data_IF_899018110609
#
_entry.id   IF_899018110609
#
_cell.length_a   1.000
_cell.length_b   1.000
_cell.length_c   1.000
_cell.angle_alpha   90.00
_cell.angle_beta   90.00
_cell.angle_gamma   90.00
#
_symmetry.space_group_name_H-M   'P 1'
#
loop_
_entity.id
_entity.type
_entity.pdbx_description
1 polymer ?
#
# COMPACT_ATOMS: atom_id res chain seq x y z
N UNK A 1 -2.71 41.93 23.46
CA UNK A 1 -2.87 41.53 22.39
C UNK A 1 -2.22 40.96 21.76
N UNK A 2 -0.72 40.95 21.59
CA UNK A 2 -0.37 39.63 21.43
C UNK A 2 -0.28 37.88 21.21
N UNK A 3 -0.60 38.11 22.79
CA UNK A 3 -0.74 36.79 23.43
C UNK A 3 -2.34 36.07 23.02
N UNK A 4 -3.08 36.74 22.75
CA UNK A 4 -4.64 36.66 22.62
C UNK A 4 -4.26 36.63 21.20
N UNK A 5 -4.30 37.18 20.27
CA UNK A 5 -4.12 36.89 18.73
C UNK A 5 -3.21 35.65 18.75
N UNK A 6 -1.91 35.25 19.21
CA UNK A 6 -1.29 34.04 19.30
C UNK A 6 -2.13 32.79 19.64
N UNK A 7 -2.58 32.79 20.96
CA UNK A 7 -3.75 31.77 20.73
C UNK A 7 -4.72 31.74 20.13
N UNK A 8 -5.46 32.15 19.62
CA UNK A 8 -6.45 32.11 18.31
C UNK A 8 -6.18 31.52 17.44
N UNK A 9 -5.10 32.04 16.70
CA UNK A 9 -4.41 31.38 15.35
C UNK A 9 -3.94 29.93 15.69
N UNK A 10 -3.20 29.87 16.74
CA UNK A 10 -2.36 29.08 17.66
C UNK A 10 -3.94 27.31 16.94
N UNK A 11 -4.76 28.04 17.48
CA UNK A 11 -5.90 26.95 18.34
C UNK A 11 -6.82 26.63 16.41
N UNK A 12 -7.18 28.03 16.12
CA UNK A 12 -7.41 27.31 14.86
C UNK A 12 -6.82 26.57 13.65
N UNK A 13 -5.49 26.54 13.92
CA UNK A 13 -5.00 25.24 13.21
C UNK A 13 -4.83 24.18 13.94
N UNK A 14 -4.73 24.09 15.02
CA UNK A 14 -4.85 22.62 16.00
C UNK A 14 -6.35 22.24 15.45
N UNK A 15 -7.20 22.96 15.91
CA UNK A 15 -8.63 22.21 15.30
C UNK A 15 -8.48 22.05 13.69
N UNK A 16 -8.02 22.47 12.82
CA UNK A 16 -8.10 22.45 11.26
C UNK A 16 -7.06 20.80 11.61
N UNK A 17 -5.96 20.83 11.80
CA UNK A 17 -5.28 19.61 11.99
C UNK A 17 -5.95 18.61 12.35
N UNK A 18 -6.84 18.35 14.08
CA UNK A 18 -7.17 17.47 14.46
C UNK A 18 -8.60 16.79 13.66
N UNK A 19 -9.34 17.98 13.01
CA UNK A 19 -10.62 17.48 11.85
C UNK A 19 -9.89 16.86 10.35
N UNK A 20 -8.89 17.51 10.17
CA UNK A 20 -8.16 16.44 9.01
C UNK A 20 -8.13 14.98 8.89
N UNK A 21 -7.02 15.06 10.56
CA UNK A 21 -6.93 13.40 11.06
C UNK A 21 -8.18 12.56 11.35
N UNK A 22 -9.16 13.12 12.34
CA UNK A 22 -10.18 12.78 12.63
C UNK A 22 -11.01 12.21 10.84
N UNK A 23 -11.27 12.33 10.28
CA UNK A 23 -11.43 12.69 8.42
C UNK A 23 -11.11 11.28 8.09
N UNK A 24 -9.51 11.78 7.91
CA UNK A 24 -8.39 10.95 7.60
C UNK A 24 -8.33 9.16 8.02
N UNK A 25 -8.76 9.32 9.57
CA UNK A 25 -8.93 8.13 10.37
C UNK A 25 -10.12 7.31 9.98
N UNK A 26 -11.20 7.95 9.25
CA UNK A 26 -12.45 7.39 9.04
C UNK A 26 -12.44 7.21 7.03
N UNK A 27 -11.78 7.89 6.39
CA UNK A 27 -11.99 7.66 5.30
C UNK A 27 -10.69 6.72 4.32
N UNK A 28 -9.53 6.52 5.32
CA UNK A 28 -9.14 5.40 4.96
C UNK A 28 -8.96 4.11 5.29
N UNK A 29 -9.05 3.08 4.72
CA UNK A 29 -9.48 1.80 5.34
C UNK A 29 -7.80 1.18 5.99
N UNK A 30 -7.91 1.36 7.29
CA UNK A 30 -6.41 1.07 7.82
C UNK A 30 -6.83 -0.51 8.36
N UNK A 31 -7.97 -1.07 7.73
CA UNK A 31 -8.89 -2.35 8.63
C UNK A 31 -7.54 -3.45 8.15
N UNK A 32 -7.70 -4.35 9.07
CA UNK A 32 -6.57 -6.32 9.03
C UNK A 32 -7.36 -6.67 7.55
N UNK A 33 -6.48 -6.57 6.78
CA UNK A 33 -6.77 -7.28 5.65
C UNK A 33 -6.29 -8.63 5.40
N UNK A 34 -6.58 -9.78 5.36
CA UNK A 34 -6.27 -11.19 5.05
C UNK A 34 -5.95 -11.44 3.53
N UNK A 35 -4.54 -11.53 3.45
CA UNK A 35 -3.75 -12.27 2.28
C UNK A 35 -3.93 -13.77 1.90
N UNK A 36 -4.30 -14.44 1.13
CA UNK A 36 -4.50 -15.32 0.71
C UNK A 36 -3.42 -16.34 -0.12
N UNK A 37 -2.81 -16.79 0.20
CA UNK A 37 -1.22 -17.01 -0.18
C UNK A 37 -1.41 -18.69 -1.25
N UNK A 38 -1.02 -18.80 -2.29
CA UNK A 38 -1.78 -20.29 -2.95
C UNK A 38 -2.10 -21.17 -2.29
N UNK A 39 -3.61 -20.23 -2.06
CA UNK A 39 -4.92 -21.41 -0.95
C UNK A 39 -4.82 -21.88 -0.03
N UNK A 40 -3.34 -21.74 0.69
CA UNK A 40 -2.65 -22.22 1.93
C UNK A 40 -2.80 -21.03 2.85
N UNK A 41 -4.35 -21.99 3.73
CA UNK A 41 -4.95 -20.83 4.93
C UNK A 41 -3.55 -20.74 6.04
N UNK A 42 -2.98 -21.57 6.33
CA UNK A 42 -1.31 -21.54 7.01
C UNK A 42 -0.75 -20.84 6.78
N UNK A 43 -0.17 -20.50 5.74
CA UNK A 43 0.75 -19.06 5.30
C UNK A 43 0.40 -18.07 5.06
N UNK A 44 -1.12 -17.72 4.90
CA UNK A 44 -2.09 -16.52 4.60
C UNK A 44 -2.23 -15.75 6.12
N UNK A 45 -1.39 -14.41 6.34
CA UNK A 45 -1.12 -13.59 6.95
C UNK A 45 -2.06 -12.97 7.49
N UNK A 46 -2.69 -12.44 8.49
CA UNK A 46 -3.55 -11.08 8.62
C UNK A 46 -3.33 -9.90 9.32
N UNK A 47 -2.75 -8.95 7.76
CA UNK A 47 -2.01 -8.15 8.12
C UNK A 47 -2.90 -6.50 7.81
N UNK A 48 -2.05 -5.21 8.42
CA UNK A 48 -2.29 -3.60 8.61
C UNK A 48 -2.44 -3.37 7.24
N UNK A 49 -3.92 -3.11 6.40
CA UNK A 49 -3.55 -2.28 4.91
C UNK A 49 -2.60 -1.01 5.09
N UNK A 50 -2.21 -0.63 4.02
CA UNK A 50 -1.75 0.88 4.13
C UNK A 50 -0.54 0.75 3.60
N UNK A 51 0.14 -0.46 3.20
CA UNK A 51 1.86 -0.99 2.77
C UNK A 51 1.87 -1.13 1.40
N UNK A 52 2.50 -1.40 0.59
CA UNK A 52 2.98 -2.25 -0.42
C UNK A 52 2.78 -3.25 -0.30
N UNK A 53 2.66 -4.65 -1.15
CA UNK A 53 2.53 -5.95 -1.20
C UNK A 53 4.04 -6.61 -0.99
N UNK A 54 5.20 -5.77 -1.12
CA UNK A 54 6.27 -6.57 -1.21
C UNK A 54 6.43 -5.75 0.07
N UNK A 55 6.45 -4.98 0.89
CA UNK A 55 6.72 -4.43 2.04
C UNK A 55 5.96 -5.40 3.47
N UNK A 56 4.50 -6.00 3.03
CA UNK A 56 4.32 -6.68 3.74
C UNK A 56 4.13 -7.85 3.76
N UNK A 57 4.16 -8.59 2.87
CA UNK A 57 5.41 -9.77 2.69
C UNK A 57 6.67 -10.08 3.20
N UNK A 58 7.37 -9.00 2.86
CA UNK A 58 8.52 -9.00 3.62
C UNK A 58 8.45 -9.13 5.37
N UNK A 59 7.61 -8.42 5.90
CA UNK A 59 7.42 -8.41 7.30
C UNK A 59 7.35 -9.50 7.43
N UNK A 60 6.04 -10.04 7.07
CA UNK A 60 5.87 -11.58 6.85
C UNK A 60 7.25 -12.97 6.40
N UNK A 61 8.37 -12.68 6.47
CA UNK A 61 9.57 -13.35 5.81
C UNK A 61 9.13 -13.81 4.83
N UNK A 62 8.13 -13.54 3.61
CA UNK A 62 7.97 -14.11 2.54
C UNK A 62 8.94 -13.18 1.65
N UNK A 63 9.58 -13.36 1.25
CA UNK A 63 10.60 -12.32 0.17
C UNK A 63 10.30 -12.46 -1.06
N UNK A 64 9.94 -11.59 -1.85
CA UNK A 64 10.24 -11.32 -3.83
C UNK A 64 11.44 -11.03 -3.89
N UNK A 65 12.16 -11.09 -4.90
CA UNK A 65 13.53 -10.43 -5.36
C UNK A 65 12.70 -8.97 -5.50
N UNK A 66 14.17 -8.00 -5.03
CA UNK A 66 13.66 -6.81 -5.35
C UNK A 66 14.77 -6.17 -5.37
N UNK A 67 15.45 -5.65 -6.52
CA UNK A 67 16.80 -4.78 -6.51
C UNK A 67 16.47 -2.74 -6.21
N UNK A 68 15.50 -2.54 -6.50
CA UNK A 68 15.03 -1.25 -6.83
C UNK A 68 14.39 -0.92 -5.19
N UNK A 69 14.10 -1.94 -4.48
CA UNK A 69 13.48 -1.60 -3.09
C UNK A 69 12.04 -0.74 -3.07
N UNK A 70 11.60 -1.50 -4.08
CA UNK A 70 9.95 -1.25 -4.22
C UNK A 70 9.93 0.15 -5.30
N UNK A 71 10.95 0.57 -6.04
CA UNK A 71 10.98 1.35 -6.93
C UNK A 71 9.81 1.62 -8.20
N UNK A 72 9.65 0.17 -8.46
CA UNK A 72 8.89 -0.23 -9.52
C UNK A 72 10.01 0.00 -10.89
N UNK A 73 10.96 -0.20 -10.72
CA UNK A 73 11.76 -0.09 -12.31
C UNK A 73 12.43 -1.23 -12.34
N UNK A 74 12.62 -2.07 -11.40
CA UNK A 74 13.21 -3.57 -11.75
C UNK A 74 12.81 -4.36 -12.16
N UNK A 75 11.74 -4.86 -12.15
CA UNK A 75 10.34 -5.40 -12.73
C UNK A 75 10.62 -6.77 -11.71
N UNK A 76 11.95 -7.08 -10.56
CA UNK A 76 11.29 -8.59 -10.41
C UNK A 76 10.67 -8.85 -8.99
N UNK A 77 10.14 -8.10 -9.19
CA UNK A 77 8.94 -8.30 -7.78
C UNK A 77 7.76 -8.93 -8.26
N UNK A 78 7.46 -9.76 -8.75
CA UNK A 78 5.98 -10.08 -9.72
C UNK A 78 5.38 -11.11 -9.39
N UNK A 79 4.48 -10.90 -8.78
CA UNK A 79 3.78 -11.98 -8.46
C UNK A 79 2.63 -11.94 -8.80
N UNK A 80 1.41 -12.95 -9.12
CA UNK A 80 0.34 -13.29 -9.63
C UNK A 80 -1.04 -12.35 -8.21
N UNK A 81 -1.87 -11.85 -8.76
CA UNK A 81 -2.90 -11.63 -8.32
C UNK A 81 -4.18 -11.67 -8.88
N UNK A 82 -4.83 -12.94 -7.87
CA UNK A 82 -6.06 -13.17 -8.64
C UNK A 82 -7.30 -12.00 -8.25
N UNK A 83 -7.15 -11.67 -7.46
CA UNK A 83 -8.18 -10.92 -6.78
C UNK A 83 -7.97 -9.62 -5.59
N UNK A 84 -8.08 -8.55 -5.96
CA UNK A 84 -8.05 -7.19 -4.47
C UNK A 84 -6.68 -6.43 -5.16
N UNK A 85 -6.02 -6.72 -6.25
CA UNK A 85 -5.35 -6.32 -7.22
C UNK A 85 -5.53 -4.87 -7.95
N UNK A 86 -6.30 -4.85 -8.61
CA UNK A 86 -7.08 -4.07 -9.04
C UNK A 86 -6.52 -3.95 -10.41
N UNK A 87 -6.31 -3.01 -11.65
CA UNK A 87 -6.24 -2.98 -13.12
C UNK A 87 -4.26 -2.65 -13.28
N UNK A 88 -3.63 -3.18 -14.55
CA UNK A 88 -2.24 -3.05 -14.86
C UNK A 88 -1.82 -1.48 -14.62
N UNK A 89 -1.11 -0.89 -13.71
CA UNK A 89 -0.80 0.21 -13.92
C UNK A 89 0.11 0.84 -15.03
N UNK A 90 -0.33 1.89 -15.84
CA UNK A 90 0.44 2.37 -16.52
C UNK A 90 2.54 2.42 -15.91
N UNK A 91 3.02 2.44 -15.25
CA UNK A 91 3.81 2.33 -14.78
C UNK A 91 4.80 0.91 -14.77
N UNK A 92 4.00 -0.32 -14.66
CA UNK A 92 4.20 -1.68 -14.52
C UNK A 92 4.00 -1.92 -15.74
N UNK A 93 3.58 -1.37 -17.12
CA UNK A 93 3.93 -2.38 -18.57
C UNK A 93 4.82 -2.25 -19.12
N UNK A 94 6.05 -1.27 -18.45
CA UNK A 94 7.49 -1.44 -18.97
C UNK A 94 8.21 -2.41 -18.42
N UNK A 95 7.46 -3.31 -17.63
CA UNK A 95 8.29 -4.47 -16.89
C UNK A 95 7.50 -5.43 -17.22
N UNK A 96 5.95 -5.28 -17.19
CA UNK A 96 5.29 -6.55 -17.37
C UNK A 96 4.89 -7.21 -18.94
N UNK A 97 4.71 -8.67 -19.41
CA UNK A 97 4.91 -8.01 -20.54
C UNK A 97 3.41 -8.72 -21.37
N UNK A 98 3.34 -8.58 -22.20
CA UNK A 98 1.40 -8.92 -22.80
C UNK A 98 1.09 -10.20 -22.16
N UNK A 99 1.83 -10.97 -21.90
CA UNK A 99 1.35 -12.27 -21.36
C UNK A 99 0.87 -12.68 -19.61
N UNK A 100 1.82 -11.57 -19.11
CA UNK A 100 2.48 -12.15 -17.97
C UNK A 100 0.98 -10.96 -17.39
N UNK A 101 0.35 -9.85 -18.08
CA UNK A 101 -0.77 -8.72 -17.96
C UNK A 101 -1.49 -9.81 -17.77
N UNK A 102 -1.89 -10.30 -19.11
CA UNK A 102 -3.03 -11.57 -19.42
C UNK A 102 -2.72 -12.79 -18.06
N UNK A 103 -1.89 -13.22 -17.76
CA UNK A 103 -2.12 -13.92 -16.71
C UNK A 103 -2.02 -13.51 -15.04
N UNK A 104 -2.68 -12.13 -14.85
CA UNK A 104 -2.90 -11.37 -13.30
C UNK A 104 -1.29 -10.89 -12.85
N UNK A 105 -0.56 -11.24 -13.57
CA UNK A 105 1.01 -10.80 -12.90
C UNK A 105 0.95 -9.33 -13.15
N UNK A 106 1.03 -8.78 -11.50
CA UNK A 106 1.67 -7.13 -10.79
C UNK A 106 2.94 -7.42 -10.22
N UNK A 107 3.27 -6.50 -10.49
CA UNK A 107 4.92 -5.63 -9.62
C UNK A 107 4.41 -5.59 -7.94
N UNK A 108 4.56 -6.70 -7.12
CA UNK A 108 4.13 -6.33 -5.83
C UNK A 108 4.54 -5.11 -4.91
N UNK A 109 5.36 -4.32 -5.44
CA UNK A 109 5.62 -2.83 -5.44
C UNK A 109 5.09 -1.67 -5.59
N UNK A 110 4.14 -2.11 -6.45
CA UNK A 110 2.97 -1.07 -7.21
C UNK A 110 1.41 -1.29 -6.50
N UNK A 111 1.27 -2.27 -5.72
CA UNK A 111 0.56 -2.92 -5.58
C UNK A 111 0.34 -2.92 -3.79
#
# INVERSE_FOLDING_TARGET
MIVLSTVVFTGTIQILVVLLNYAGSKLVNRGKVKILINDDAEKSPEVEAGSTLLNTLAAEKIFLPSACGGGGTCGMCKCQILEGGGEVLPTEKTQLSRAEMKDHVRLSCQV
#
